data_IF_795039297522
#
_entry.id   IF_795039297522
#
_cell.length_a   1.000
_cell.length_b   1.000
_cell.length_c   1.000
_cell.angle_alpha   90.00
_cell.angle_beta   90.00
_cell.angle_gamma   90.00
#
_symmetry.space_group_name_H-M   'P 1'
#
loop_
_entity.id
_entity.type
_entity.pdbx_description
1 polymer ?
#
# COMPACT_ATOMS: atom_id res chain seq x y z
N UNK A 1 18.28 17.96 -1.15
CA UNK A 1 18.37 17.86 -2.68
C UNK A 1 17.04 18.85 -3.26
N UNK A 2 18.14 19.45 -4.67
CA UNK A 2 17.47 20.83 -4.97
C UNK A 2 15.84 20.44 -5.07
N UNK A 3 15.18 19.41 -6.00
CA UNK A 3 13.81 18.78 -6.38
C UNK A 3 13.00 18.86 -4.99
N UNK A 4 13.74 18.20 -3.80
CA UNK A 4 13.18 18.25 -2.43
C UNK A 4 12.74 20.18 -2.10
N UNK A 5 14.42 20.66 -1.72
CA UNK A 5 14.08 22.13 -1.79
C UNK A 5 12.89 22.92 -2.51
N UNK A 6 12.69 22.60 -3.67
CA UNK A 6 12.05 23.12 -4.67
C UNK A 6 10.47 22.60 -3.74
N UNK A 7 9.89 21.48 -3.74
CA UNK A 7 8.72 21.09 -2.90
C UNK A 7 8.53 21.62 -1.67
N UNK A 8 9.29 21.33 -0.86
CA UNK A 8 9.28 21.90 1.00
C UNK A 8 8.92 23.06 0.59
N UNK A 9 9.87 24.15 -0.16
CA UNK A 9 9.32 25.79 -0.41
C UNK A 9 7.96 25.91 -0.49
N UNK A 10 7.37 25.05 -2.15
CA UNK A 10 6.17 25.40 -2.42
C UNK A 10 4.91 24.75 -1.03
N UNK A 11 5.47 23.81 -0.52
CA UNK A 11 4.31 23.11 0.55
C UNK A 11 4.63 24.29 1.93
N UNK A 12 5.44 24.81 2.06
CA UNK A 12 5.81 26.24 2.60
C UNK A 12 5.16 27.43 2.58
N UNK A 13 5.00 27.71 1.39
CA UNK A 13 4.18 28.95 0.88
C UNK A 13 2.72 28.78 1.11
N UNK A 14 2.17 27.34 0.16
CA UNK A 14 1.11 26.91 0.76
C UNK A 14 0.40 27.30 1.98
N UNK A 15 1.24 26.72 3.07
CA UNK A 15 0.85 26.55 4.69
C UNK A 15 0.44 28.23 5.07
N UNK A 16 1.88 29.18 4.37
CA UNK A 16 1.71 30.38 4.58
C UNK A 16 0.70 31.49 4.07
N UNK A 17 -0.07 30.87 3.20
CA UNK A 17 -1.19 31.64 2.13
C UNK A 17 -2.71 31.16 3.15
N UNK A 18 -2.74 29.69 3.33
CA UNK A 18 -3.38 29.05 4.74
C UNK A 18 -3.58 30.03 5.98
N UNK A 19 -2.00 30.39 6.17
CA UNK A 19 -2.29 31.55 7.51
C UNK A 19 -2.33 32.50 7.71
N UNK A 20 -2.52 33.45 6.49
CA UNK A 20 -2.51 34.27 6.54
C UNK A 20 -4.41 34.44 6.20
N UNK A 21 -5.12 33.32 5.25
CA UNK A 21 -6.49 33.26 5.39
C UNK A 21 -7.32 33.11 6.63
N UNK A 22 -6.38 32.32 7.31
CA UNK A 22 -6.68 31.97 8.83
C UNK A 22 -6.99 33.31 9.34
N UNK A 23 -5.73 34.36 9.93
CA UNK A 23 -5.94 35.37 10.23
C UNK A 23 -6.85 36.30 9.92
N UNK A 24 -7.22 36.48 8.70
CA UNK A 24 -8.44 37.25 7.99
C UNK A 24 -9.65 36.90 8.90
N UNK A 25 -9.76 35.31 8.70
CA UNK A 25 -11.38 34.82 8.96
C UNK A 25 -10.88 33.91 10.23
N UNK A 26 -10.67 34.80 11.60
CA UNK A 26 -10.05 34.16 12.58
C UNK A 26 -11.41 33.40 13.85
N UNK A 27 -12.47 33.43 12.89
CA UNK A 27 -13.65 32.01 13.54
C UNK A 27 -13.32 31.21 12.85
N UNK A 28 -12.88 30.41 11.97
CA UNK A 28 -12.00 29.64 11.38
C UNK A 28 -10.87 28.77 12.24
N UNK A 29 -10.73 29.60 13.52
CA UNK A 29 -9.66 29.01 14.43
C UNK A 29 -10.14 28.13 15.34
N UNK A 30 -10.65 27.14 15.07
CA UNK A 30 -11.54 26.08 16.00
C UNK A 30 -10.61 25.09 16.49
N UNK A 31 -9.81 24.84 15.97
CA UNK A 31 -8.67 23.55 16.58
C UNK A 31 -7.29 24.06 17.15
N UNK A 32 -7.48 23.36 18.17
CA UNK A 32 -5.91 23.53 19.36
C UNK A 32 -5.05 23.19 18.69
N UNK A 33 -5.00 22.02 17.58
CA UNK A 33 -4.08 21.48 16.98
C UNK A 33 -2.98 22.46 15.87
N UNK A 34 -2.18 22.85 16.35
CA UNK A 34 -1.05 23.27 15.01
C UNK A 34 -0.63 22.53 14.20
N UNK A 35 -1.75 22.45 13.01
CA UNK A 35 -1.19 21.33 11.91
C UNK A 35 -1.30 22.62 10.46
N UNK A 36 -0.49 21.96 9.61
CA UNK A 36 -0.80 22.47 8.51
C UNK A 36 -0.63 24.38 8.60
N UNK A 37 -1.40 25.39 8.19
CA UNK A 37 -0.66 26.93 7.91
C UNK A 37 -1.28 27.08 9.57
N UNK A 38 -1.51 26.58 10.34
CA UNK A 38 -1.82 26.97 12.17
C UNK A 38 -0.72 26.79 12.56
N UNK A 39 0.07 25.69 12.15
CA UNK A 39 1.62 25.67 12.75
C UNK A 39 2.44 27.38 12.53
N UNK A 40 1.99 28.10 11.87
CA UNK A 40 2.62 29.40 11.44
C UNK A 40 1.96 30.54 11.83
N UNK A 41 1.18 29.99 13.16
CA UNK A 41 0.30 31.54 14.25
C UNK A 41 1.13 30.99 15.33
N UNK A 42 0.77 32.54 15.62
CA UNK A 42 1.28 32.51 17.78
C UNK A 42 0.10 33.61 17.96
N UNK A 43 -0.29 33.43 19.41
CA UNK A 43 -0.96 33.98 20.17
C UNK A 43 -0.49 34.80 21.25
N UNK A 44 -0.71 36.07 20.69
CA UNK A 44 0.11 37.37 20.60
C UNK A 44 -0.67 38.17 22.36
N UNK A 45 -1.63 38.28 22.33
CA UNK A 45 -2.85 38.24 24.20
C UNK A 45 -3.59 36.96 24.00
N UNK A 46 -3.81 36.46 25.24
CA UNK A 46 -4.92 35.44 25.74
C UNK A 46 -6.09 36.39 25.79
N UNK A 47 -6.07 37.43 26.30
CA UNK A 47 -7.57 38.38 26.34
C UNK A 47 -7.38 39.77 25.87
N UNK A 48 -8.07 40.33 24.77
CA UNK A 48 -8.43 39.45 23.79
C UNK A 48 -7.49 38.37 22.87
N UNK A 49 -8.09 37.34 22.58
CA UNK A 49 -7.43 36.52 22.30
C UNK A 49 -6.54 36.99 20.82
N UNK A 50 -5.51 37.33 20.46
CA UNK A 50 -5.09 38.11 19.31
C UNK A 50 -3.92 37.07 18.45
N UNK A 51 -4.55 36.41 17.62
CA UNK A 51 -3.09 35.74 16.84
C UNK A 51 -2.60 36.71 15.96
N UNK A 52 -1.04 36.31 15.62
CA UNK A 52 -0.18 36.82 14.74
C UNK A 52 0.11 36.01 13.70
N UNK A 53 1.13 36.10 12.78
CA UNK A 53 2.01 35.13 12.07
C UNK A 53 3.70 34.82 12.93
N UNK A 54 3.90 33.92 13.28
CA UNK A 54 5.24 33.19 13.83
C UNK A 54 6.06 33.16 12.41
N UNK A 55 6.63 34.53 12.52
CA UNK A 55 8.06 34.31 11.59
C UNK A 55 8.92 33.74 11.91
N UNK A 56 9.76 33.36 12.45
CA UNK A 56 10.65 32.43 13.33
C UNK A 56 9.96 31.15 13.02
N UNK A 57 9.23 30.45 13.08
CA UNK A 57 8.43 29.12 12.79
C UNK A 57 8.73 29.29 11.49
N UNK A 58 8.62 30.06 10.43
CA UNK A 58 8.41 29.77 8.76
C UNK A 58 10.05 29.78 8.32
N UNK A 59 10.86 31.09 9.09
CA UNK A 59 12.64 30.87 9.04
C UNK A 59 12.65 29.29 9.31
N UNK A 60 12.55 28.86 10.16
CA UNK A 60 13.24 27.57 10.95
C UNK A 60 12.84 26.16 9.56
N UNK A 61 11.40 26.95 9.01
CA UNK A 61 10.96 25.46 8.20
C UNK A 61 12.22 25.82 6.86
N UNK A 62 11.85 27.17 6.52
CA UNK A 62 12.92 27.66 5.43
C UNK A 62 14.51 27.20 5.33
N UNK A 63 14.57 27.18 6.60
CA UNK A 63 15.97 26.77 6.63
C UNK A 63 16.46 25.24 6.93
N UNK A 64 15.43 24.36 6.75
CA UNK A 64 15.42 22.83 6.78
C UNK A 64 15.14 22.37 5.54
N UNK A 65 14.86 23.17 4.70
CA UNK A 65 14.25 22.80 3.42
C UNK A 65 15.09 22.05 2.19
N UNK A 66 14.80 21.06 1.72
CA UNK A 66 15.63 20.59 0.79
C UNK A 66 16.16 19.50 1.68
N UNK A 67 16.20 19.24 2.88
CA UNK A 67 17.06 18.80 4.18
C UNK A 67 16.37 17.36 4.62
N UNK A 68 16.55 16.15 4.60
CA UNK A 68 15.44 14.98 4.73
C UNK A 68 16.18 14.01 5.96
N UNK A 69 16.01 14.02 7.51
CA UNK A 69 16.60 13.10 8.60
C UNK A 69 16.08 11.90 8.69
N UNK A 70 16.75 10.72 8.45
CA UNK A 70 15.91 9.63 9.45
C UNK A 70 17.00 9.36 10.56
N UNK A 71 16.07 9.08 11.99
CA UNK A 71 16.88 8.73 12.68
C UNK A 71 16.54 6.83 13.01
N UNK A 72 17.70 6.70 13.62
CA UNK A 72 17.64 5.43 13.77
C UNK A 72 18.46 4.60 14.65
N UNK A 73 18.39 3.66 15.10
CA UNK A 73 19.29 2.90 15.96
C UNK A 73 20.44 2.11 15.89
N UNK A 74 20.42 1.90 14.64
CA UNK A 74 21.58 1.16 13.30
C UNK A 74 22.68 1.80 13.37
N UNK A 75 23.47 1.45 14.13
CA UNK A 75 24.96 1.75 14.30
C UNK A 75 26.20 1.71 13.19
N UNK A 76 26.12 0.59 12.48
CA UNK A 76 27.08 -0.05 11.28
C UNK A 76 26.30 -0.10 10.34
N UNK A 77 24.97 0.25 9.75
CA UNK A 77 24.55 0.52 8.76
C UNK A 77 24.79 1.13 7.93
N UNK A 78 25.08 1.69 6.28
CA UNK A 78 25.69 3.14 5.55
C UNK A 78 24.28 4.10 5.31
N UNK A 79 24.54 4.92 5.80
CA UNK A 79 23.62 5.93 4.86
C UNK A 79 22.80 5.68 3.57
N UNK A 80 23.52 5.32 2.83
CA UNK A 80 22.40 4.82 1.27
C UNK A 80 21.80 3.85 1.72
N UNK A 81 22.05 2.65 2.56
CA UNK A 81 21.45 1.34 2.88
C UNK A 81 20.18 2.11 4.38
N UNK A 82 20.43 2.77 4.65
CA UNK A 82 19.34 3.16 5.95
C UNK A 82 18.24 3.86 5.25
N UNK A 83 18.68 4.87 4.00
CA UNK A 83 17.62 5.54 2.92
C UNK A 83 16.81 4.55 2.32
N UNK A 84 17.48 3.65 1.97
CA UNK A 84 16.79 2.26 1.02
C UNK A 84 16.04 1.25 1.89
N UNK A 85 16.57 0.96 2.85
CA UNK A 85 15.75 0.61 3.78
C UNK A 85 14.29 1.21 4.40
N UNK A 86 14.48 2.45 4.82
CA UNK A 86 13.12 3.31 4.78
C UNK A 86 12.35 3.41 3.85
N UNK A 87 12.90 3.56 2.49
CA UNK A 87 11.99 3.54 1.72
C UNK A 87 11.65 2.73 1.30
N UNK A 88 11.73 1.14 1.65
CA UNK A 88 11.04 0.16 1.79
C UNK A 88 10.18 0.01 2.54
N UNK A 89 9.26 1.13 3.63
CA UNK A 89 8.29 1.08 3.86
C UNK A 89 6.99 1.43 3.49
N UNK A 90 7.19 1.60 2.11
CA UNK A 90 5.98 1.87 1.17
C UNK A 90 5.56 0.50 0.55
N UNK A 91 6.34 -0.62 0.69
CA UNK A 91 5.77 -1.96 1.31
C UNK A 91 4.97 -2.61 1.59
N UNK A 92 4.62 -2.35 2.83
CA UNK A 92 3.89 -2.26 3.75
C UNK A 92 2.86 -1.86 3.49
N UNK A 93 2.50 -0.05 2.66
CA UNK A 93 1.32 0.34 3.07
C UNK A 93 0.83 -0.74 1.41
N UNK A 94 1.65 -0.48 0.23
CA UNK A 94 1.39 -2.03 -0.60
C UNK A 94 0.49 -2.95 -0.17
N UNK A 95 1.24 -3.91 0.78
CA UNK A 95 0.64 -4.82 1.11
C UNK A 95 -0.56 -4.91 1.77
N UNK A 96 -0.94 -3.78 2.67
CA UNK A 96 -2.21 -3.17 3.26
C UNK A 96 -3.20 -3.59 1.91
N UNK A 97 -2.81 -2.00 0.82
CA UNK A 97 -3.69 -2.40 -0.23
C UNK A 97 -4.10 -3.50 -1.30
N UNK A 98 -3.22 -4.53 -1.21
CA UNK A 98 -3.63 -5.43 -1.36
C UNK A 98 -4.86 -6.49 -0.66
N UNK A 99 -4.02 -6.74 0.65
CA UNK A 99 -4.90 -6.78 1.62
C UNK A 99 -6.40 -6.99 1.29
N UNK A 100 -6.37 -5.57 1.32
CA UNK A 100 -7.98 -4.61 1.43
C UNK A 100 -8.72 -4.94 0.15
N UNK A 101 -8.17 -4.82 -1.05
CA UNK A 101 -8.37 -4.86 -2.54
C UNK A 101 -8.50 -6.33 -3.13
N UNK A 102 -7.62 -7.28 -3.08
CA UNK A 102 -7.54 -8.78 -3.60
C UNK A 102 -8.61 -9.29 -2.63
N UNK A 103 -8.01 -9.45 -1.23
CA UNK A 103 -8.25 -10.32 -0.25
C UNK A 103 -9.47 -9.76 0.59
N UNK A 104 -10.43 -8.66 0.28
CA UNK A 104 -11.68 -8.21 0.50
C UNK A 104 -12.12 -7.93 2.47
N UNK A 105 -10.34 -8.19 2.85
CA UNK A 105 -10.01 -8.24 4.70
C UNK A 105 -11.43 -7.08 4.85
N UNK A 106 -11.69 -5.94 4.09
CA UNK A 106 -12.73 -4.25 4.72
C UNK A 106 -13.43 -4.70 3.11
N UNK A 107 -15.07 -5.38 3.35
CA UNK A 107 -15.93 -5.52 4.29
C UNK A 107 -15.82 -6.71 5.57
N UNK A 108 -15.90 -6.35 6.29
CA UNK A 108 -16.20 -7.90 7.45
C UNK A 108 -17.60 -7.70 7.52
N UNK A 109 -18.34 -8.61 6.93
CA UNK A 109 -19.45 -9.39 7.30
C UNK A 109 -19.68 -10.08 8.63
N UNK A 110 -18.80 -10.22 9.55
CA UNK A 110 -18.87 -10.89 10.72
C UNK A 110 -18.76 -10.58 12.09
N UNK A 111 -19.86 -11.12 13.17
CA UNK A 111 -19.54 -10.02 14.40
C UNK A 111 -19.18 -10.59 15.54
N UNK A 112 -18.40 -11.57 15.83
CA UNK A 112 -18.25 -12.15 16.65
C UNK A 112 -16.61 -12.11 16.67
N UNK A 113 -16.02 -11.30 17.53
CA UNK A 113 -14.44 -11.64 17.92
C UNK A 113 -13.53 -12.68 17.32
N UNK A 114 -14.50 -13.71 17.75
CA UNK A 114 -13.47 -15.14 17.12
C UNK A 114 -13.53 -15.32 15.74
N UNK A 115 -14.65 -14.74 14.84
CA UNK A 115 -14.97 -14.91 13.73
C UNK A 115 -14.11 -13.87 12.78
N UNK A 116 -13.80 -12.99 13.59
CA UNK A 116 -13.41 -11.36 12.92
C UNK A 116 -11.76 -12.00 12.79
N UNK A 117 -10.97 -12.54 13.88
CA UNK A 117 -9.77 -13.06 13.90
C UNK A 117 -9.41 -14.02 13.22
N UNK A 118 -10.53 -15.00 13.05
CA UNK A 118 -9.99 -15.99 11.75
C UNK A 118 -10.50 -15.66 10.32
N UNK A 119 -11.23 -14.73 9.96
CA UNK A 119 -11.18 -13.89 8.64
C UNK A 119 -9.90 -13.55 8.45
N UNK A 120 -9.36 -12.45 9.37
CA UNK A 120 -8.10 -12.10 9.33
C UNK A 120 -6.74 -12.71 8.99
N UNK A 121 -6.54 -13.56 10.03
CA UNK A 121 -5.58 -14.74 9.55
C UNK A 121 -5.63 -15.84 8.51
N UNK A 122 -7.09 -16.13 7.89
CA UNK A 122 -7.14 -16.73 6.57
C UNK A 122 -6.73 -15.44 5.60
N UNK A 123 -7.22 -14.23 5.31
CA UNK A 123 -6.71 -13.12 4.54
C UNK A 123 -5.02 -12.90 4.68
N UNK A 124 -4.62 -13.00 5.76
CA UNK A 124 -2.96 -13.00 5.92
C UNK A 124 -2.54 -14.41 5.15
N UNK A 125 -2.90 -15.04 5.74
CA UNK A 125 -2.31 -16.86 4.93
C UNK A 125 -2.48 -16.25 3.53
N UNK A 126 -3.90 -15.99 3.01
CA UNK A 126 -3.70 -16.51 1.48
C UNK A 126 -2.59 -14.96 0.77
N UNK A 127 -2.59 -13.78 1.79
CA UNK A 127 -1.45 -12.81 1.20
C UNK A 127 -0.35 -13.23 0.99
N UNK A 128 0.22 -14.03 2.33
CA UNK A 128 1.50 -14.70 2.04
C UNK A 128 1.76 -15.70 0.63
N UNK A 129 1.09 -16.60 0.61
CA UNK A 129 0.52 -17.16 -0.46
C UNK A 129 0.89 -16.52 -1.53
N UNK A 130 0.18 -16.30 -2.14
CA UNK A 130 -0.14 -14.75 -3.45
C UNK A 130 1.21 -14.02 -3.69
N UNK A 131 2.01 -13.37 -2.30
CA UNK A 131 3.48 -12.97 -2.37
C UNK A 131 4.66 -13.91 -2.83
N UNK A 132 4.55 -14.82 -2.19
CA UNK A 132 5.71 -15.72 -2.29
C UNK A 132 5.13 -16.34 -3.79
N UNK A 133 4.25 -16.47 -4.11
CA UNK A 133 4.20 -16.85 -5.66
C UNK A 133 4.54 -15.57 -6.55
N UNK A 134 4.37 -14.57 -6.36
CA UNK A 134 4.63 -13.10 -6.86
C UNK A 134 6.71 -13.38 -6.54
N UNK A 135 7.15 -13.95 -5.95
CA UNK A 135 8.64 -13.68 -5.60
C UNK A 135 9.10 -14.92 -6.53
N UNK A 136 8.13 -15.99 -6.52
CA UNK A 136 8.90 -17.40 -7.33
C UNK A 136 8.98 -16.95 -9.08
N UNK A 137 7.91 -16.29 -9.14
CA UNK A 137 7.54 -16.03 -10.50
C UNK A 137 8.46 -14.94 -11.17
N UNK A 138 9.23 -13.79 -10.23
CA UNK A 138 10.29 -12.86 -10.30
C UNK A 138 11.40 -13.77 -10.63
N UNK A 139 11.72 -14.56 -9.72
CA UNK A 139 13.18 -15.33 -9.50
C UNK A 139 13.10 -16.47 -10.93
N UNK A 140 12.07 -16.86 -11.53
CA UNK A 140 11.87 -17.38 -13.25
C UNK A 140 12.21 -16.11 -13.80
N UNK A 141 12.08 -15.09 -13.82
CA UNK A 141 12.23 -14.03 -15.34
C UNK A 141 10.30 -13.30 -15.30
N UNK A 142 9.56 -14.02 -14.74
CA UNK A 142 7.95 -13.44 -14.85
C UNK A 142 7.27 -12.49 -13.92
N UNK A 143 6.69 -11.23 -14.20
CA UNK A 143 6.78 -9.97 -13.54
C UNK A 143 5.13 -10.54 -13.54
N UNK A 144 4.03 -10.40 -12.77
CA UNK A 144 2.63 -10.37 -13.20
C UNK A 144 1.76 -9.77 -11.55
N UNK A 145 1.01 -8.76 -11.75
CA UNK A 145 0.39 -8.35 -10.80
C UNK A 145 -0.69 -9.50 -9.73
N UNK A 146 -0.86 -9.18 -8.65
CA UNK A 146 -1.52 -10.05 -8.04
C UNK A 146 -3.13 -10.18 -8.51
N UNK A 147 -3.56 -9.36 -9.22
CA UNK A 147 -4.99 -9.69 -9.64
C UNK A 147 -4.32 -10.72 -10.84
N UNK A 148 -3.82 -10.51 -11.58
CA UNK A 148 -3.78 -11.45 -12.97
C UNK A 148 -3.28 -12.44 -13.07
N UNK A 149 -2.74 -12.70 -11.53
CA UNK A 149 -2.11 -13.96 -10.88
C UNK A 149 -2.95 -14.94 -10.72
N UNK A 150 -4.37 -14.25 -9.78
CA UNK A 150 -5.36 -14.87 -9.40
C UNK A 150 -6.59 -15.32 -10.78
N UNK A 151 -6.89 -14.13 -11.49
CA UNK A 151 -7.04 -14.66 -12.83
C UNK A 151 -6.59 -15.53 -13.29
N UNK A 152 -5.48 -15.60 -13.80
CA UNK A 152 -4.59 -16.87 -14.43
C UNK A 152 -4.74 -18.41 -13.64
N UNK A 153 -4.96 -18.28 -12.00
CA UNK A 153 -5.44 -19.45 -11.58
C UNK A 153 -7.02 -19.89 -11.57
N UNK A 154 -7.47 -18.55 -11.93
CA UNK A 154 -9.30 -19.03 -11.58
C UNK A 154 -9.64 -19.83 -13.28
N UNK A 155 -8.65 -19.31 -13.78
CA UNK A 155 -9.17 -20.10 -15.43
C UNK A 155 -8.62 -21.09 -15.32
N UNK A 156 -8.12 -21.77 -14.47
CA UNK A 156 -7.29 -23.22 -14.61
C UNK A 156 -8.89 -24.12 -14.41
N UNK A 157 -9.90 -24.44 -15.40
CA UNK A 157 -10.91 -24.92 -15.08
C UNK A 157 -10.85 -26.10 -15.88
N UNK A 158 -12.10 -26.96 -15.80
CA UNK A 158 -12.58 -28.31 -16.19
C UNK A 158 -13.64 -27.60 -16.71
N UNK A 159 -13.80 -28.17 -17.87
CA UNK A 159 -15.51 -28.16 -18.70
C UNK A 159 -15.83 -30.04 -18.49
N UNK A 160 -17.23 -30.83 -18.36
CA UNK A 160 -17.97 -31.59 -17.82
C UNK A 160 -18.12 -31.78 -19.42
N UNK A 161 -17.72 -32.67 -19.81
CA UNK A 161 -18.59 -33.15 -21.29
C UNK A 161 -18.90 -34.28 -20.99
N UNK A 162 -20.68 -35.54 -21.28
CA UNK A 162 -21.10 -36.61 -21.28
C UNK A 162 -20.20 -37.26 -23.06
N UNK A 163 -19.87 -38.63 -22.83
CA UNK A 163 -19.37 -39.11 -24.14
C UNK A 163 -20.27 -40.82 -23.95
N UNK A 164 -20.66 -41.14 -24.45
CA UNK A 164 -21.03 -42.47 -24.31
C UNK A 164 -21.74 -43.01 -22.75
N UNK A 165 -22.71 -41.80 -22.02
CA UNK A 165 -22.73 -42.03 -21.48
C UNK A 165 -22.18 -41.70 -19.55
N UNK A 166 -20.78 -41.43 -20.17
CA UNK A 166 -19.28 -41.41 -19.08
C UNK A 166 -18.98 -40.01 -19.46
N UNK A 167 -18.60 -39.81 -18.17
CA UNK A 167 -18.32 -38.26 -17.81
C UNK A 167 -16.99 -38.16 -17.96
N UNK A 168 -16.32 -37.00 -18.60
CA UNK A 168 -14.87 -36.59 -19.26
C UNK A 168 -15.00 -35.34 -18.79
N UNK A 169 -13.66 -34.72 -18.26
CA UNK A 169 -13.12 -33.68 -17.99
C UNK A 169 -12.04 -32.95 -19.36
N UNK A 170 -12.82 -31.85 -19.47
CA UNK A 170 -11.90 -31.71 -20.29
C UNK A 170 -11.09 -29.86 -19.91
N UNK A 171 -10.05 -29.76 -19.97
CA UNK A 171 -9.28 -28.76 -19.43
C UNK A 171 -9.23 -27.37 -20.84
N UNK A 172 -10.08 -26.51 -19.51
CA UNK A 172 -10.49 -25.42 -20.41
C UNK A 172 -9.23 -24.35 -21.30
N UNK A 173 -9.34 -23.84 -21.78
CA UNK A 173 -8.07 -22.66 -22.80
C UNK A 173 -7.45 -21.38 -21.29
N UNK A 174 -6.61 -21.73 -21.03
CA UNK A 174 -5.97 -20.92 -19.63
C UNK A 174 -5.24 -19.83 -20.40
N UNK A 175 -4.46 -18.86 -19.76
CA UNK A 175 -3.58 -17.70 -19.97
C UNK A 175 -2.56 -18.44 -19.70
N UNK A 176 -1.48 -17.51 -21.18
CA UNK A 176 -0.47 -18.47 -20.91
C UNK A 176 0.53 -18.36 -18.99
N UNK A 177 0.17 -17.23 -18.63
CA UNK A 177 0.31 -17.03 -17.06
C UNK A 177 0.36 -18.58 -16.45
N UNK A 178 -0.50 -19.00 -16.63
CA UNK A 178 -1.32 -20.12 -15.91
C UNK A 178 0.03 -21.66 -16.10
N UNK A 179 0.15 -21.52 -17.06
CA UNK A 179 1.26 -22.64 -17.28
C UNK A 179 2.44 -22.27 -16.68
N UNK A 180 3.08 -20.98 -17.02
CA UNK A 180 4.10 -20.26 -16.30
C UNK A 180 3.77 -20.73 -14.58
N UNK A 181 3.24 -20.33 -14.04
CA UNK A 181 2.71 -20.24 -12.26
C UNK A 181 3.24 -22.00 -12.07
N UNK A 182 2.48 -22.78 -13.10
CA UNK A 182 2.69 -24.14 -12.57
C UNK A 182 4.11 -24.85 -12.85
N UNK A 183 4.69 -24.06 -13.95
CA UNK A 183 6.21 -24.74 -13.82
C UNK A 183 6.64 -24.11 -13.14
N UNK A 184 6.68 -22.58 -12.76
CA UNK A 184 7.46 -22.05 -11.14
C UNK A 184 7.06 -22.79 -10.12
N UNK A 185 5.98 -23.22 -10.37
CA UNK A 185 5.99 -24.10 -8.26
C UNK A 185 6.23 -25.68 -8.92
N UNK A 186 7.06 -25.77 -10.24
CA UNK A 186 7.05 -27.36 -10.57
C UNK A 186 5.79 -28.11 -10.29
N UNK A 187 4.37 -27.85 -10.48
CA UNK A 187 3.08 -28.56 -10.57
C UNK A 187 3.94 -29.11 -11.90
N UNK A 188 3.10 -30.33 -12.59
CA UNK A 188 3.17 -30.64 -13.57
C UNK A 188 1.45 -29.99 -14.04
N UNK A 189 1.37 -29.64 -15.31
CA UNK A 189 0.20 -29.57 -15.83
C UNK A 189 -1.06 -30.83 -16.23
N UNK A 190 -1.73 -30.67 -15.54
CA UNK A 190 -3.06 -31.25 -16.26
C UNK A 190 -3.22 -31.90 -17.28
N UNK A 191 -3.36 -33.11 -17.59
CA UNK A 191 -3.48 -33.51 -19.10
C UNK A 191 -4.79 -32.86 -19.57
N UNK A 192 -5.31 -32.53 -21.11
CA UNK A 192 -6.17 -32.05 -21.68
C UNK A 192 -7.30 -32.74 -21.05
N UNK A 193 -7.21 -33.90 -21.12
CA UNK A 193 -8.79 -35.01 -21.04
C UNK A 193 -8.39 -35.88 -19.96
N UNK A 194 -9.50 -35.54 -18.66
CA UNK A 194 -9.37 -36.87 -17.80
C UNK A 194 -10.44 -37.49 -17.34
N UNK A 195 -10.57 -38.61 -16.89
CA UNK A 195 -12.44 -39.11 -16.54
C UNK A 195 -12.03 -38.68 -15.03
N UNK A 196 -11.47 -38.52 -13.95
CA UNK A 196 -11.56 -38.02 -12.73
C UNK A 196 -10.95 -36.92 -12.56
N UNK A 197 -11.33 -35.72 -11.71
CA UNK A 197 -10.85 -34.53 -11.83
C UNK A 197 -9.79 -34.53 -10.93
N UNK A 198 -8.29 -33.85 -10.85
CA UNK A 198 -7.22 -34.61 -10.08
C UNK A 198 -6.78 -33.43 -8.36
#
# INVERSE_FOLDING_TARGET
>A
SSKRAKKDMADLNRFVEKATKLLNNKGQITSSQKRGGRKYLKVTKKAPVKWSMDTKAIERDKSFAGYYGIQTSEKNMSPKNILNAYHSLWKIEESFRIMKSTLEVEPVFVWTEQRIKGHFMMCFIAFLLERTLEFQLRKYGHTASPRKIREALNALNFAEIEIEDEPYYVKTKAPSLSNKILRSLRIASPKNVVREIP
#
